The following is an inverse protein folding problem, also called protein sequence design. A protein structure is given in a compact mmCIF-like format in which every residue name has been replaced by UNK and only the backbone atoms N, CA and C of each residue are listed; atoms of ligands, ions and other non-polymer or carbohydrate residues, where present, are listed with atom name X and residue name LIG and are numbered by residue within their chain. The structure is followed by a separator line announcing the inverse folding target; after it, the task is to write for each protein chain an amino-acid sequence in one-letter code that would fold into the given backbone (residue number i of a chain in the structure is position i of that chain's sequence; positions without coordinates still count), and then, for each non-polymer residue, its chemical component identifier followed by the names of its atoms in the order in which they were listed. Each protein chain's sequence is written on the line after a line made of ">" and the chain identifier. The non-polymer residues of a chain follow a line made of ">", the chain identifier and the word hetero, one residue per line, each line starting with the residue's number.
data_IF_385411056418
#
_entry.id   IF_385411056418
#
_cell.length_a   1.000
_cell.length_b   1.000
_cell.length_c   1.000
_cell.angle_alpha   90.00
_cell.angle_beta   90.00
_cell.angle_gamma   90.00
#
_symmetry.space_group_name_H-M   'P 1'
#
loop_
_entity.id
_entity.type
_entity.pdbx_description
1 polymer ?
#
# COMPACT_ATOMS: atom_id res chain seq x y z
N UNK A 1 0.42 -6.48 -4.41
CA UNK A 1 1.56 -6.75 -5.47
C UNK A 1 2.47 -7.38 -4.86
N UNK A 2 3.06 -8.98 -4.52
CA UNK A 2 4.36 -9.43 -3.76
C UNK A 2 5.22 -9.10 -5.40
N UNK A 3 6.42 -8.37 -4.43
CA UNK A 3 7.15 -7.42 -5.25
C UNK A 3 8.52 -8.28 -4.55
N UNK A 4 8.33 -9.37 -4.01
CA UNK A 4 9.88 -9.98 -3.41
C UNK A 4 11.01 -10.62 -4.39
N UNK A 5 10.26 -10.85 -5.26
CA UNK A 5 11.04 -11.73 -6.96
C UNK A 5 11.51 -10.52 -7.75
N UNK A 6 11.12 -9.61 -7.93
CA UNK A 6 11.33 -8.27 -8.49
C UNK A 6 13.17 -7.73 -8.33
N UNK A 7 14.06 -8.47 -9.37
CA UNK A 7 15.32 -8.32 -9.53
C UNK A 7 15.66 -7.34 -10.31
N UNK A 8 14.88 -6.62 -11.28
CA UNK A 8 15.59 -5.17 -12.28
C UNK A 8 13.91 -5.21 -13.03
N UNK A 9 13.89 -3.73 -13.07
CA UNK A 9 12.58 -3.26 -14.07
C UNK A 9 13.33 -1.91 -14.78
N UNK A 10 12.96 -1.86 -15.99
CA UNK A 10 13.51 -0.79 -16.66
C UNK A 10 13.11 0.55 -16.55
N UNK A 11 13.51 1.50 -17.11
CA UNK A 11 13.66 3.15 -16.91
C UNK A 11 11.73 3.11 -17.16
N UNK A 12 11.37 2.95 -18.36
CA UNK A 12 10.00 3.45 -18.65
C UNK A 12 9.09 2.85 -17.83
N UNK A 13 9.15 1.21 -17.63
CA UNK A 13 8.13 0.46 -16.96
C UNK A 13 7.92 1.24 -15.61
N UNK A 14 9.08 1.61 -14.53
CA UNK A 14 9.19 2.61 -13.47
C UNK A 14 8.55 4.08 -13.47
N UNK A 15 9.28 4.56 -14.84
CA UNK A 15 8.58 6.01 -14.57
C UNK A 15 6.57 6.25 -15.23
N UNK A 16 6.45 5.00 -15.70
CA UNK A 16 4.58 4.76 -16.18
C UNK A 16 3.81 4.61 -14.99
N UNK A 17 4.66 3.13 -14.31
CA UNK A 17 4.25 2.96 -13.09
C UNK A 17 4.24 4.14 -11.74
N UNK A 18 5.09 4.95 -11.90
CA UNK A 18 4.81 6.27 -11.01
C UNK A 18 3.78 7.17 -11.60
N UNK A 19 4.08 7.33 -12.63
CA UNK A 19 2.60 8.32 -13.41
C UNK A 19 1.44 7.94 -13.13
N UNK A 20 0.70 6.84 -13.61
CA UNK A 20 -0.27 5.90 -13.93
C UNK A 20 -0.95 5.02 -12.90
N UNK A 21 0.44 4.43 -12.10
CA UNK A 21 0.17 3.15 -10.91
C UNK A 21 -0.53 3.59 -10.03
N UNK A 22 -0.76 4.49 -9.64
CA UNK A 22 -1.89 4.76 -7.98
C UNK A 22 -3.83 4.85 -8.38
N UNK A 23 -3.05 5.61 -9.91
CA UNK A 23 -5.14 5.64 -10.58
C UNK A 23 -5.42 4.72 -10.34
N UNK A 24 -5.58 3.23 -10.49
CA UNK A 24 -5.99 1.80 -9.94
C UNK A 24 -6.55 1.31 -8.90
N UNK A 25 -5.29 1.71 -7.62
CA UNK A 25 -5.22 1.59 -6.36
C UNK A 25 -6.69 2.24 -5.83
N UNK A 26 -7.38 1.46 -5.12
CA UNK A 26 -8.28 1.84 -4.52
C UNK A 26 -7.87 1.85 -2.82
N UNK A 27 -6.93 1.13 -2.28
CA UNK A 27 -6.13 0.95 -1.16
C UNK A 27 -5.35 0.00 -0.85
N UNK A 28 -4.29 0.10 -0.14
CA UNK A 28 -3.51 -0.65 -0.09
C UNK A 28 -3.09 -1.30 1.44
N UNK A 29 -2.84 -2.36 1.43
CA UNK A 29 -2.39 -3.00 2.53
C UNK A 29 -0.84 -3.74 2.51
N UNK A 30 -0.16 -2.92 3.18
CA UNK A 30 1.69 -3.48 3.25
C UNK A 30 2.24 -4.19 4.52
N UNK A 31 2.44 -5.55 4.01
CA UNK A 31 2.70 -6.73 5.34
C UNK A 31 4.75 -6.32 5.69
N UNK A 32 4.93 -6.41 6.40
CA UNK A 32 6.08 -6.44 6.86
C UNK A 32 5.73 -7.42 7.76
N UNK A 33 7.81 -7.71 8.28
CA UNK A 33 7.68 -8.70 9.67
C UNK A 33 7.49 -8.01 11.35
N UNK A 34 8.27 -6.64 10.50
CA UNK A 34 8.54 -5.74 12.25
C UNK A 34 7.64 -4.78 12.69
N UNK A 35 7.51 -4.94 13.65
CA UNK A 35 6.95 -3.75 14.74
C UNK A 35 7.66 -2.37 14.16
N UNK A 36 9.06 -2.57 13.98
CA UNK A 36 9.70 -1.04 14.42
C UNK A 36 9.16 -0.48 12.93
N UNK A 37 9.59 -1.67 11.58
CA UNK A 37 9.59 -1.27 10.40
C UNK A 37 8.21 -0.38 10.12
N UNK A 38 7.07 -1.38 10.76
CA UNK A 38 5.63 -0.90 10.67
C UNK A 38 5.50 0.72 11.23
N UNK A 39 5.79 1.06 12.21
CA UNK A 39 5.79 2.10 12.88
C UNK A 39 6.61 3.45 11.57
N UNK A 40 7.46 3.26 11.46
CA UNK A 40 8.64 3.90 10.31
C UNK A 40 7.62 4.51 8.86
N UNK A 41 7.17 3.18 8.34
CA UNK A 41 6.45 3.68 7.34
C UNK A 41 5.45 4.13 8.02
N UNK A 42 4.39 3.72 8.93
CA UNK A 42 3.27 4.58 9.17
C UNK A 42 3.43 6.07 9.27
N UNK A 43 4.25 6.36 9.80
CA UNK A 43 4.96 8.17 9.71
C UNK A 43 5.10 8.55 8.64
N UNK A 44 5.78 7.20 8.22
CA UNK A 44 6.26 8.39 7.05
C UNK A 44 4.61 8.65 5.28
N UNK A 45 3.74 7.52 5.83
CA UNK A 45 3.19 7.44 4.99
C UNK A 45 1.83 8.71 5.51
N UNK A 46 2.19 8.88 6.60
CA UNK A 46 1.59 10.63 7.38
C UNK A 46 1.83 11.66 7.03
N UNK A 47 3.31 11.30 6.99
CA UNK A 47 4.14 12.99 6.18
C UNK A 47 3.74 12.88 5.02
N UNK A 48 4.09 12.25 3.80
CA UNK A 48 3.96 12.27 2.69
C UNK A 48 2.47 11.98 1.71
N UNK A 49 1.31 11.55 2.69
CA UNK A 49 0.15 11.30 2.42
C UNK A 49 -0.27 10.68 0.89
N UNK A 50 -0.37 9.42 0.42
CA UNK A 50 -0.53 9.42 -0.70
C UNK A 50 -2.09 9.54 -1.01
N UNK A 51 -2.21 9.48 -2.64
CA UNK A 51 -3.02 9.87 -3.20
C UNK A 51 -4.49 8.74 -2.76
N UNK A 52 -4.41 7.60 -1.93
CA UNK A 52 -5.22 6.80 -1.83
C UNK A 52 -5.11 6.02 -0.21
N UNK A 53 -5.66 5.68 0.28
CA UNK A 53 -5.73 5.02 1.46
C UNK A 53 -4.69 3.70 1.65
N UNK A 54 -3.31 4.21 2.17
CA UNK A 54 -2.26 3.48 2.14
C UNK A 54 -1.91 3.03 4.13
N UNK A 55 -1.95 2.04 4.34
CA UNK A 55 -1.98 1.43 6.00
C UNK A 55 -0.54 -0.17 6.05
N UNK A 56 0.41 0.19 6.71
CA UNK A 56 1.51 -0.57 7.04
C UNK A 56 0.75 -1.77 8.48
N UNK A 57 0.85 -3.04 8.64
CA UNK A 57 0.35 -4.21 8.96
C UNK A 57 1.86 -5.21 9.46
N UNK A 58 1.90 -6.06 10.41
CA UNK A 58 2.77 -7.02 10.99
C UNK A 58 1.49 -8.05 11.23
N UNK A 59 0.07 -7.91 10.96
CA UNK A 59 -0.90 -8.64 11.42
C UNK A 59 -1.71 -8.79 9.40
N UNK A 60 -1.43 -10.14 9.43
CA UNK A 60 -2.34 -10.17 7.96
C UNK A 60 -4.17 -9.95 8.20
N UNK A 61 -4.91 -10.90 9.13
CA UNK A 61 -6.05 -10.65 9.43
C UNK A 61 -6.77 -9.17 9.79
N UNK A 62 -5.92 -8.59 10.27
CA UNK A 62 -6.05 -7.10 10.39
C UNK A 62 -5.54 -5.76 9.49
N UNK A 63 -4.74 -6.51 8.72
CA UNK A 63 -4.60 -6.22 7.01
C UNK A 63 -6.00 -6.09 6.20
N UNK A 64 -6.21 -7.49 5.90
CA UNK A 64 -7.61 -7.94 5.05
C UNK A 64 -8.46 -6.92 5.93
N UNK A 65 -9.09 -7.31 7.40
CA UNK A 65 -10.45 -6.80 7.65
C UNK A 65 -10.34 -5.36 7.23
N UNK A 66 -9.48 -4.79 7.72
CA UNK A 66 -9.26 -3.10 7.30
C UNK A 66 -9.15 -2.80 6.08
N UNK A 67 -8.78 -3.21 4.83
CA UNK A 67 -9.31 -3.66 3.44
C UNK A 67 -10.77 -3.82 2.91
N UNK A 68 -11.92 -4.46 3.84
CA UNK A 68 -13.19 -5.16 3.86
C UNK A 68 -13.33 -4.23 4.09
N UNK A 69 -13.15 -3.47 4.96
CA UNK A 69 -14.25 -2.41 5.89
C UNK A 69 -13.59 -0.76 5.11
N UNK A 70 -12.42 -0.67 4.41
CA UNK A 70 -12.24 0.61 3.42
C UNK A 70 -13.18 0.15 1.95
N UNK A 71 -13.55 -0.83 1.52
CA UNK A 71 -14.15 -1.39 0.39
C UNK A 71 -15.52 -1.31 0.81
N UNK A 72 -15.94 -1.44 1.55
CA UNK A 72 -17.77 -1.35 2.49
C UNK A 72 -17.89 0.25 2.30
N UNK A 73 -16.73 1.18 2.84
CA UNK A 73 -17.09 2.54 2.71
C UNK A 73 -17.25 2.97 1.65
N UNK A 74 -16.36 2.63 0.48
CA UNK A 74 -16.37 3.01 -0.85
C UNK A 74 -17.74 2.92 -1.46
N UNK A 75 -18.59 1.20 -0.88
CA UNK A 75 -19.94 1.01 -1.80
C UNK A 75 -20.94 1.69 -1.26
N UNK A 76 -20.84 2.35 0.03
CA UNK A 76 -22.09 3.20 0.62
C UNK A 76 -22.17 4.55 0.06
N UNK A 77 -20.57 5.27 -0.94
CA UNK A 77 -20.40 6.15 -1.35
C UNK A 77 -21.81 6.54 -2.47
#
# INVERSE_FOLDING_TARGET
>A
MDGAKIVSLNKEARDYTEKYGQDFIHANAMMVDSHVTKFIYNMYVKLKSPGFPFQVFTDREKAVKWLLEIKSENEKK
#
